data_IF_743716009621
#
_entry.id   IF_743716009621
#
_cell.length_a   1.000
_cell.length_b   1.000
_cell.length_c   1.000
_cell.angle_alpha   90.00
_cell.angle_beta   90.00
_cell.angle_gamma   90.00
#
_symmetry.space_group_name_H-M   'P 1'
#
loop_
_entity.id
_entity.type
_entity.pdbx_description
1 polymer ?
#
# COMPACT_ATOMS: atom_id res chain seq x y z
N UNK A 1 -17.47 -0.72 -2.92
CA UNK A 1 -17.01 -0.28 -1.52
C UNK A 1 -16.23 1.11 -1.83
N UNK A 2 -16.00 1.86 -0.84
CA UNK A 2 -15.08 2.89 -1.00
C UNK A 2 -14.53 3.06 0.30
N UNK A 3 -12.84 2.83 0.38
CA UNK A 3 -12.77 3.32 2.23
C UNK A 3 -11.38 4.02 2.11
N UNK A 4 -11.21 4.78 2.89
CA UNK A 4 -10.40 6.20 3.31
C UNK A 4 -9.67 5.52 4.02
N UNK A 5 -8.31 5.41 4.22
CA UNK A 5 -7.16 5.24 4.84
C UNK A 5 -6.10 5.75 4.73
N UNK A 6 -5.14 5.91 6.05
CA UNK A 6 -3.86 5.94 5.54
C UNK A 6 -2.91 5.47 4.60
N UNK A 7 -1.62 6.06 4.00
CA UNK A 7 -0.81 5.37 3.20
C UNK A 7 0.53 5.72 3.78
N UNK A 8 1.64 5.35 3.41
CA UNK A 8 3.35 6.09 3.53
C UNK A 8 3.40 5.00 2.99
N UNK A 9 4.12 6.06 2.14
CA UNK A 9 5.57 5.91 1.32
C UNK A 9 6.79 5.51 1.88
N UNK A 10 7.56 4.45 1.58
CA UNK A 10 9.12 4.39 2.29
C UNK A 10 9.88 3.99 1.18
N UNK A 11 11.07 5.01 1.02
CA UNK A 11 11.95 5.11 0.28
C UNK A 11 13.57 4.59 0.92
N UNK A 12 14.16 3.68 -0.01
CA UNK A 12 15.58 3.26 0.60
C UNK A 12 15.67 1.44 0.62
N UNK A 13 17.09 1.05 0.65
CA UNK A 13 17.74 0.01 0.83
C UNK A 13 17.36 -1.03 2.41
N UNK A 14 16.69 -0.35 2.98
CA UNK A 14 16.45 -1.19 4.53
C UNK A 14 15.69 -2.56 3.96
N UNK A 15 16.71 -3.48 4.22
CA UNK A 15 16.10 -4.56 3.86
C UNK A 15 15.06 -5.45 5.01
N UNK A 16 14.34 -4.40 5.62
CA UNK A 16 13.39 -5.18 6.57
C UNK A 16 12.20 -3.93 6.31
N UNK A 17 10.92 -4.71 6.03
CA UNK A 17 9.91 -4.03 6.05
C UNK A 17 9.33 -4.41 7.29
N UNK A 18 8.44 -3.21 7.69
CA UNK A 18 8.05 -3.31 9.86
C UNK A 18 7.18 -4.54 9.27
N UNK A 19 7.56 -5.73 10.56
CA UNK A 19 7.00 -7.10 10.52
C UNK A 19 5.81 -6.61 11.17
N UNK A 20 5.57 -6.25 12.45
CA UNK A 20 4.74 -5.72 13.48
C UNK A 20 5.08 -4.78 14.66
N UNK A 21 4.07 -4.36 15.30
CA UNK A 21 4.21 -3.34 16.37
C UNK A 21 5.79 -2.92 16.79
N UNK A 22 6.84 -2.13 16.55
CA UNK A 22 7.57 -1.97 17.24
C UNK A 22 8.22 -0.61 16.30
N UNK A 23 9.00 -0.60 15.15
CA UNK A 23 9.53 1.00 14.52
C UNK A 23 9.15 0.31 13.14
N UNK A 24 8.63 1.59 12.84
CA UNK A 24 8.94 1.93 11.19
C UNK A 24 9.95 2.55 10.59
N UNK A 25 11.31 1.76 10.58
CA UNK A 25 12.42 2.23 9.97
C UNK A 25 12.40 2.71 8.77
N UNK A 26 12.90 4.02 8.80
CA UNK A 26 13.00 4.77 7.92
C UNK A 26 11.47 5.73 7.50
N UNK A 27 10.64 4.77 7.73
CA UNK A 27 8.87 5.52 7.41
C UNK A 27 9.06 7.09 8.11
N UNK A 28 8.61 7.91 7.44
CA UNK A 28 8.10 9.66 7.80
C UNK A 28 6.70 10.19 7.69
N UNK A 29 6.14 10.49 8.84
CA UNK A 29 5.01 11.47 8.64
C UNK A 29 5.14 12.36 7.57
N UNK A 30 6.30 12.82 7.47
CA UNK A 30 5.75 13.47 5.82
C UNK A 30 5.12 12.66 4.63
N UNK A 31 5.40 11.91 4.48
CA UNK A 31 5.45 10.92 3.47
C UNK A 31 4.00 9.93 3.61
N UNK A 32 3.29 10.73 4.30
CA UNK A 32 2.19 9.95 4.86
C UNK A 32 0.83 10.76 3.79
N UNK A 33 0.05 10.36 3.20
CA UNK A 33 -1.33 10.78 3.06
C UNK A 33 -2.67 10.05 3.48
N UNK A 34 -3.80 10.11 3.12
CA UNK A 34 -4.59 9.98 3.22
C UNK A 34 -4.78 9.33 1.42
N UNK A 35 -5.64 8.04 1.67
CA UNK A 35 -5.70 7.85 0.31
C UNK A 35 -7.20 7.23 -0.09
N UNK A 36 -8.03 7.01 -1.10
CA UNK A 36 -9.43 6.41 -1.13
C UNK A 36 -9.12 4.72 -1.93
N UNK A 37 -9.68 3.87 -1.95
CA UNK A 37 -9.40 2.91 -2.08
C UNK A 37 -10.88 2.35 -2.50
N UNK A 38 -11.51 1.80 -3.91
CA UNK A 38 -12.51 0.99 -4.28
C UNK A 38 -11.52 -0.05 -5.39
N UNK A 39 -12.43 -1.28 -5.40
CA UNK A 39 -12.66 -2.55 -6.25
C UNK A 39 -12.77 -1.90 -7.58
N UNK A 40 -11.78 -1.87 -8.55
CA UNK A 40 -11.81 -1.66 -9.81
C UNK A 40 -12.62 -2.81 -11.02
N UNK A 41 -11.76 -4.26 -10.44
CA UNK A 41 -12.04 -5.52 -11.00
C UNK A 41 -12.25 -6.68 -10.18
N UNK A 42 -12.99 -7.57 -10.25
CA UNK A 42 -13.18 -8.84 -9.50
C UNK A 42 -13.62 -10.11 -10.40
N UNK A 43 -12.84 -10.97 -10.02
CA UNK A 43 -13.67 -12.47 -11.00
C UNK A 43 -13.16 -13.62 -9.93
N UNK A 44 -13.50 -14.57 -10.71
CA UNK A 44 -13.46 -15.59 -9.83
C UNK A 44 -12.03 -16.51 -9.41
N UNK A 45 -10.83 -15.53 -9.88
CA UNK A 45 -9.38 -15.86 -9.53
C UNK A 45 -8.77 -14.72 -9.15
N UNK A 46 -8.62 -13.19 -9.27
CA UNK A 46 -8.47 -12.36 -8.75
C UNK A 46 -9.23 -10.95 -8.92
N UNK A 47 -8.98 -10.17 -7.73
CA UNK A 47 -9.51 -9.00 -7.80
C UNK A 47 -8.14 -7.30 -7.63
N UNK A 48 -9.03 -6.70 -8.23
CA UNK A 48 -8.05 -5.29 -8.67
C UNK A 48 -8.52 -3.87 -7.96
N UNK A 49 -8.05 -3.69 -6.81
CA UNK A 49 -7.75 -2.49 -5.85
C UNK A 49 -7.40 -1.71 -6.71
N UNK A 50 -8.38 -0.26 -6.94
CA UNK A 50 -7.43 0.77 -7.53
C UNK A 50 -7.40 2.25 -5.97
N UNK A 51 -6.21 2.61 -5.68
CA UNK A 51 -6.14 3.55 -4.86
C UNK A 51 -5.61 4.57 -5.13
N UNK A 52 -6.58 5.84 -4.78
CA UNK A 52 -6.17 7.35 -5.53
C UNK A 52 -5.96 8.12 -4.26
N UNK A 53 -4.58 8.81 -4.17
CA UNK A 53 -4.35 10.23 -3.54
C UNK A 53 -3.92 11.08 -4.35
N UNK A 54 -3.42 12.39 -3.54
CA UNK A 54 -2.85 13.66 -4.32
C UNK A 54 -1.96 13.90 -2.96
N UNK A 55 -0.03 14.07 -3.31
CA UNK A 55 0.42 14.40 -2.74
C UNK A 55 1.21 15.69 -3.00
N UNK A 56 1.25 16.88 -2.63
CA UNK A 56 2.22 18.03 -3.40
C UNK A 56 1.67 18.45 -4.80
N UNK A 57 0.06 18.30 -5.12
CA UNK A 57 -0.34 19.03 -6.10
C UNK A 57 -0.05 17.84 -7.37
N UNK A 58 0.34 16.38 -6.53
CA UNK A 58 0.45 15.28 -7.95
C UNK A 58 -0.40 14.43 -6.88
N UNK A 59 -1.58 14.02 -8.83
CA UNK A 59 -2.08 13.12 -8.52
C UNK A 59 -1.65 11.61 -8.84
N UNK A 60 -1.79 10.54 -8.13
CA UNK A 60 -1.10 9.34 -7.79
C UNK A 60 -2.40 8.18 -7.53
N UNK A 61 -1.63 7.15 -8.75
CA UNK A 61 -2.68 6.14 -8.81
C UNK A 61 -2.20 4.49 -8.47
N UNK A 62 -2.68 3.79 -7.32
CA UNK A 62 -2.02 2.78 -7.39
C UNK A 62 -2.82 1.66 -7.51
N UNK A 63 -2.53 0.34 -8.51
CA UNK A 63 -3.37 -0.74 -9.06
C UNK A 63 -2.81 -1.61 -8.28
N UNK A 64 -3.74 -2.31 -6.96
CA UNK A 64 -2.65 -3.89 -6.30
C UNK A 64 -4.27 -4.86 -6.56
N UNK A 65 -2.97 -5.89 -7.29
CA UNK A 65 -4.12 -7.21 -7.03
C UNK A 65 -3.63 -8.02 -6.44
N UNK A 66 -4.63 -8.66 -6.22
CA UNK A 66 -4.70 -10.00 -5.49
C UNK A 66 -5.35 -10.90 -5.61
N UNK A 67 -4.75 -12.53 -5.67
CA UNK A 67 -4.60 -13.59 -6.09
C UNK A 67 -5.84 -14.34 -4.95
N UNK A 68 -7.14 -14.70 -5.88
CA UNK A 68 -7.75 -15.57 -4.53
C UNK A 68 -6.79 -17.17 -4.86
N UNK A 69 -6.73 -17.48 -3.53
CA UNK A 69 -6.73 -19.08 -2.98
C UNK A 69 -8.23 -19.45 -2.15
N UNK A 70 -8.22 -20.86 -2.15
CA UNK A 70 -8.85 -21.46 -0.56
C UNK A 70 -7.81 -21.76 0.38
N UNK A 71 -8.06 -21.79 1.65
CA UNK A 71 -7.25 -22.17 2.50
C UNK A 71 -7.68 -23.72 3.06
N UNK A 72 -6.98 -24.09 3.97
CA UNK A 72 -7.36 -25.70 4.25
C UNK A 72 -8.39 -25.68 4.70
N UNK A 73 -9.10 -24.64 4.90
CA UNK A 73 -10.29 -24.76 6.18
C UNK A 73 -11.38 -24.54 4.76
N UNK A 74 -11.45 -24.60 3.80
CA UNK A 74 -11.85 -24.58 2.36
C UNK A 74 -12.92 -22.72 2.60
N UNK A 75 -11.84 -21.99 2.92
CA UNK A 75 -12.74 -20.86 2.62
C UNK A 75 -11.71 -19.67 1.58
N UNK A 76 -12.56 -18.98 0.67
CA UNK A 76 -12.16 -18.10 -0.06
C UNK A 76 -10.67 -16.76 0.20
N UNK A 77 -9.87 -16.42 0.38
CA UNK A 77 -9.07 -16.03 1.06
C UNK A 77 -8.14 -15.02 -0.39
N UNK A 78 -7.70 -14.16 0.01
CA UNK A 78 -6.87 -13.22 -0.82
C UNK A 78 -5.62 -12.86 -0.64
N UNK A 79 -4.66 -12.98 -1.54
CA UNK A 79 -3.18 -13.18 -1.49
C UNK A 79 -2.48 -11.89 -2.21
N UNK A 80 -2.06 -10.49 -1.54
CA UNK A 80 -1.01 -9.80 -2.35
C UNK A 80 -0.31 -10.81 -3.66
N UNK A 81 -0.67 -10.06 -4.90
CA UNK A 81 0.09 -10.69 -5.84
C UNK A 81 0.83 -9.57 -6.25
N UNK A 82 0.57 -8.67 -6.99
CA UNK A 82 1.56 -7.34 -7.64
C UNK A 82 0.84 -6.06 -7.07
N UNK A 83 1.67 -4.83 -7.21
CA UNK A 83 1.17 -3.66 -7.83
C UNK A 83 2.07 -2.69 -8.59
N UNK A 84 1.44 -1.71 -9.24
CA UNK A 84 2.03 -0.63 -9.58
C UNK A 84 1.40 0.76 -9.06
N UNK A 85 2.28 1.66 -9.14
CA UNK A 85 2.09 2.88 -8.95
C UNK A 85 1.84 3.77 -10.27
N UNK A 86 1.00 4.82 -10.62
CA UNK A 86 0.74 5.75 -11.43
C UNK A 86 1.01 6.64 -11.37
N UNK A 87 1.92 7.76 -11.45
CA UNK A 87 2.24 9.04 -11.48
C UNK A 87 3.12 9.72 -12.51
N UNK A 88 2.35 10.89 -12.97
CA UNK A 88 2.72 11.64 -14.62
C UNK A 88 3.13 10.70 -15.42
N UNK A 89 1.48 9.86 -15.59
CA UNK A 89 1.95 8.94 -16.53
C UNK A 89 3.11 7.70 -16.39
N UNK A 90 4.42 7.76 -15.58
CA UNK A 90 4.86 6.81 -15.49
C UNK A 90 4.45 5.45 -14.68
N UNK A 91 5.02 4.69 -15.12
CA UNK A 91 4.43 3.40 -14.00
C UNK A 91 5.71 2.92 -13.25
N UNK A 92 5.47 2.67 -12.00
CA UNK A 92 6.41 2.38 -10.94
C UNK A 92 6.18 1.35 -10.49
N UNK A 93 6.71 0.02 -10.54
CA UNK A 93 6.70 -1.44 -9.72
C UNK A 93 6.72 -1.22 -8.47
N UNK A 94 5.80 -1.23 -7.49
CA UNK A 94 5.88 -1.82 -6.15
C UNK A 94 6.56 -2.99 -5.27
N UNK A 95 7.78 -3.18 -5.22
CA UNK A 95 8.11 -4.27 -4.85
C UNK A 95 7.84 -4.71 -3.24
N UNK A 96 7.18 -3.94 -2.53
CA UNK A 96 6.65 -4.29 -1.10
C UNK A 96 5.23 -3.60 -0.99
N UNK A 97 3.88 -4.56 -0.57
CA UNK A 97 2.98 -3.83 0.10
C UNK A 97 2.40 -4.50 1.15
N UNK A 98 1.59 -3.85 2.01
CA UNK A 98 1.43 -4.19 3.53
C UNK A 98 0.26 -3.60 3.95
N UNK A 99 -0.85 -4.03 5.14
CA UNK A 99 -1.65 -3.31 5.36
C UNK A 99 -1.41 -3.38 6.95
N UNK A 100 -1.66 -2.77 8.24
CA UNK A 100 -1.36 -3.48 9.18
C UNK A 100 -2.77 -2.42 10.03
N UNK A 101 -3.01 -3.18 10.90
CA UNK A 101 -4.37 -2.37 11.71
C UNK A 101 -3.46 -1.24 12.66
N UNK A 102 -2.42 -1.82 13.16
CA UNK A 102 -1.80 -0.52 13.91
C UNK A 102 -0.50 0.04 13.04
N UNK A 103 0.70 0.84 13.37
CA UNK A 103 1.24 0.84 13.11
C UNK A 103 1.79 2.12 13.63
N UNK A 104 3.39 1.59 14.75
CA UNK A 104 4.36 3.40 14.84
C UNK A 104 5.38 3.46 13.74
N UNK A 105 4.96 5.23 13.81
CA UNK A 105 5.81 5.85 12.60
C UNK A 105 6.21 7.31 13.82
N UNK A 106 7.68 7.08 13.81
CA UNK A 106 8.47 8.08 14.33
C UNK A 106 7.47 8.07 15.89
N UNK A 107 6.86 9.28 16.27
CA UNK A 107 6.31 9.54 18.05
C UNK A 107 4.55 9.17 18.30
N UNK A 108 4.39 8.75 16.70
CA UNK A 108 2.85 8.42 16.88
C UNK A 108 1.92 6.93 16.11
N UNK A 109 1.59 6.79 17.00
CA UNK A 109 0.92 5.23 15.97
C UNK A 109 -0.55 5.26 15.71
N UNK A 110 -0.19 4.79 14.44
CA UNK A 110 -1.94 5.13 13.12
C UNK A 110 -2.27 3.70 12.82
N UNK A 111 -3.73 3.81 13.04
CA UNK A 111 -4.48 2.46 13.13
C UNK A 111 -4.83 2.34 11.55
N UNK A 112 -4.60 1.43 10.62
CA UNK A 112 -5.16 1.42 9.54
C UNK A 112 -4.73 1.84 8.65
N UNK A 113 -3.45 1.14 8.72
CA UNK A 113 -2.12 2.12 7.30
C UNK A 113 -1.73 1.55 6.76
N UNK A 114 -1.26 1.36 5.52
CA UNK A 114 -0.93 0.87 4.34
C UNK A 114 0.56 1.52 4.30
N UNK A 115 1.72 0.41 3.94
CA UNK A 115 3.06 0.90 3.98
C UNK A 115 3.31 0.67 1.98
N UNK A 116 3.69 1.44 1.80
CA UNK A 116 4.02 1.06 -0.26
C UNK A 116 5.68 1.22 0.09
N UNK A 117 6.39 0.28 -0.17
CA UNK A 117 8.31 0.61 -0.89
C UNK A 117 7.82 0.84 -2.21
N UNK A 118 9.10 1.91 -2.71
CA UNK A 118 9.08 2.36 -4.05
C UNK A 118 10.73 2.48 -3.80
N UNK A 119 11.41 1.60 -4.98
CA UNK A 119 12.52 2.13 -5.26
C UNK A 119 13.66 3.43 -5.37
N UNK A 120 12.64 4.42 -5.69
CA UNK A 120 13.12 5.51 -5.54
C UNK A 120 12.01 6.26 -4.83
N UNK A 121 12.61 7.75 -4.49
CA UNK A 121 11.59 9.09 -4.29
C UNK A 121 11.10 9.74 -5.42
N UNK A 122 9.89 9.47 -5.53
CA UNK A 122 8.77 10.21 -6.59
C UNK A 122 8.22 11.40 -6.21
N UNK A 123 9.05 12.24 -5.27
CA UNK A 123 8.43 13.40 -4.91
C UNK A 123 9.26 14.17 -5.08
N UNK A 124 10.85 13.66 -5.59
CA UNK A 124 11.91 14.47 -6.06
C UNK A 124 12.34 15.27 -7.15
#
# INVERSE_FOLDING_TARGET
>A
MTSKHRIVFSYGDDDHFPVMLGWGHNLKEKNMCFCNSYITEQNDETIVVKKTMNIHDTDIEILVNYDFYFNDAGEKKSKYSSANLIVDNKIYNIPLYASYGSLQIEEYCYDNITVVRLPCNIFS
#
